data_IF_239233012432
#
_entry.id   IF_239233012432
#
_cell.length_a   1.000
_cell.length_b   1.000
_cell.length_c   1.000
_cell.angle_alpha   90.00
_cell.angle_beta   90.00
_cell.angle_gamma   90.00
#
_symmetry.space_group_name_H-M   'P 1'
#
loop_
_entity.id
_entity.type
_entity.pdbx_description
1 polymer ?
#
# COMPACT_ATOMS: atom_id res chain seq x y z
N UNK A 1 -1.85 -19.61 -28.42
CA UNK A 1 -2.92 -18.58 -27.44
C UNK A 1 -2.18 -17.60 -28.49
N UNK A 2 -3.15 -16.70 -29.11
CA UNK A 2 -3.33 -15.45 -29.89
C UNK A 2 -3.33 -14.25 -29.49
N UNK A 3 -2.51 -13.58 -28.63
CA UNK A 3 -2.99 -12.45 -28.55
C UNK A 3 -1.89 -11.53 -28.21
N UNK A 4 -1.90 -10.52 -29.06
CA UNK A 4 -0.57 -9.32 -28.53
C UNK A 4 -1.02 -8.50 -27.66
N UNK A 5 0.54 -8.21 -27.09
CA UNK A 5 0.31 -7.49 -25.45
C UNK A 5 0.94 -6.59 -25.44
N UNK A 6 1.06 -5.12 -25.72
CA UNK A 6 2.11 -4.33 -25.46
C UNK A 6 2.81 -4.48 -24.00
N UNK A 7 3.93 -4.32 -24.43
CA UNK A 7 4.92 -3.59 -23.15
C UNK A 7 4.21 -3.06 -21.84
N UNK A 8 4.47 -2.84 -20.75
CA UNK A 8 4.27 -1.88 -19.88
C UNK A 8 2.69 -1.16 -19.91
N UNK A 9 2.09 -2.44 -19.97
CA UNK A 9 1.11 -2.19 -19.80
C UNK A 9 -0.25 -3.49 -19.15
N UNK A 10 -1.19 -2.91 -18.34
CA UNK A 10 -2.20 -3.62 -17.94
C UNK A 10 -3.18 -4.23 -18.69
N UNK A 11 -3.67 -5.30 -18.53
CA UNK A 11 -4.99 -6.29 -19.53
C UNK A 11 -5.57 -6.99 -18.29
N UNK A 12 -7.21 -6.79 -18.45
CA UNK A 12 -7.75 -7.63 -17.74
C UNK A 12 -9.20 -8.08 -18.66
N UNK A 13 -10.13 -8.83 -17.84
CA UNK A 13 -10.89 -9.48 -18.75
C UNK A 13 -11.17 -10.68 -19.57
N UNK A 14 -11.99 -11.09 -20.08
CA UNK A 14 -12.26 -12.50 -20.54
C UNK A 14 -13.42 -11.93 -22.17
N UNK A 15 -12.92 -11.91 -23.32
CA UNK A 15 -11.05 -11.76 -23.81
C UNK A 15 -10.68 -10.49 -22.81
N UNK A 16 -9.51 -10.56 -22.80
CA UNK A 16 -8.75 -9.58 -22.10
C UNK A 16 -8.45 -8.52 -23.15
N UNK A 17 -8.67 -7.05 -22.48
CA UNK A 17 -8.40 -5.77 -23.37
C UNK A 17 -7.52 -5.06 -22.26
N UNK A 18 -7.02 -3.93 -23.35
CA UNK A 18 -5.81 -3.08 -22.41
C UNK A 18 -6.45 -2.09 -21.53
N UNK A 19 -6.47 -1.99 -20.36
CA UNK A 19 -6.63 -1.22 -19.28
C UNK A 19 -6.35 -0.09 -19.56
N UNK A 20 -4.71 0.13 -19.57
CA UNK A 20 -3.71 1.40 -19.13
C UNK A 20 -1.99 0.63 -18.84
N UNK A 21 -1.22 1.60 -18.48
CA UNK A 21 -0.10 1.73 -18.89
C UNK A 21 0.66 1.13 -17.43
N UNK A 22 1.52 0.11 -16.88
CA UNK A 22 2.00 -0.28 -15.54
C UNK A 22 2.27 1.49 -15.27
N UNK A 23 2.88 2.70 -15.47
CA UNK A 23 3.06 3.76 -14.71
C UNK A 23 1.86 4.58 -14.20
N UNK A 24 0.10 4.25 -14.80
CA UNK A 24 -1.08 5.11 -14.79
C UNK A 24 -1.25 4.26 -13.97
N UNK A 25 -1.22 2.31 -14.00
CA UNK A 25 -1.47 1.49 -12.81
C UNK A 25 -1.23 2.07 -11.38
N UNK A 26 0.00 2.11 -11.30
CA UNK A 26 1.17 2.17 -10.31
C UNK A 26 0.67 4.03 -9.33
N UNK A 27 0.01 4.81 -10.69
CA UNK A 27 -0.46 5.90 -9.60
C UNK A 27 -1.55 5.67 -9.13
N UNK A 28 -3.16 4.96 -9.71
CA UNK A 28 -3.83 4.58 -9.48
C UNK A 28 -3.77 3.46 -7.82
N UNK A 29 -3.24 2.71 -8.33
CA UNK A 29 -2.69 1.62 -6.68
C UNK A 29 -2.16 2.92 -5.61
N UNK A 30 -1.35 3.56 -6.05
CA UNK A 30 -0.82 4.37 -4.14
C UNK A 30 -1.98 5.40 -4.39
N UNK A 31 -3.08 6.19 -4.89
CA UNK A 31 -3.89 6.70 -4.21
C UNK A 31 -5.19 5.75 -3.58
N UNK A 32 -5.21 4.71 -3.92
CA UNK A 32 -6.39 3.44 -3.69
C UNK A 32 -5.61 2.98 -2.18
N UNK A 33 -4.41 2.91 -2.33
CA UNK A 33 -3.85 2.15 -0.84
C UNK A 33 -4.13 3.45 0.51
N UNK A 34 -4.21 4.79 0.18
CA UNK A 34 -4.03 5.79 1.15
C UNK A 34 -5.67 5.23 1.46
N UNK A 35 -6.44 5.63 0.15
CA UNK A 35 -8.04 5.38 0.74
C UNK A 35 -8.50 4.49 1.51
N UNK A 36 -7.62 3.12 1.19
CA UNK A 36 -8.02 1.83 1.60
C UNK A 36 -7.90 1.46 3.13
N UNK A 37 -6.47 1.92 3.61
CA UNK A 37 -6.04 2.32 4.88
C UNK A 37 -6.58 3.36 5.79
N UNK A 38 -6.93 4.35 5.61
CA UNK A 38 -7.44 5.82 5.70
C UNK A 38 -9.07 4.57 6.18
N UNK A 39 -9.59 4.25 5.25
CA UNK A 39 -10.86 3.23 5.85
C UNK A 39 -11.16 1.99 6.50
N UNK A 40 -10.11 1.55 6.84
CA UNK A 40 -10.00 0.85 7.76
C UNK A 40 -9.70 1.51 9.26
N UNK A 41 -8.97 2.44 9.03
CA UNK A 41 -8.40 3.09 10.49
C UNK A 41 -10.26 3.48 10.80
N UNK A 42 -10.94 3.95 10.13
CA UNK A 42 -12.46 4.79 10.27
C UNK A 42 -13.34 3.79 10.37
N UNK A 43 -13.29 2.89 10.04
CA UNK A 43 -14.13 1.75 10.19
C UNK A 43 -13.97 0.86 11.88
N UNK A 44 -12.23 0.81 12.00
CA UNK A 44 -11.81 0.08 12.57
C UNK A 44 -12.64 0.81 14.14
N UNK A 45 -12.15 2.01 14.21
CA UNK A 45 -12.72 3.20 15.54
C UNK A 45 -14.00 3.42 15.32
N UNK A 46 -14.98 2.93 14.66
CA UNK A 46 -16.16 3.01 14.26
C UNK A 46 -17.19 1.95 15.05
N UNK A 47 -16.29 0.19 14.68
CA UNK A 47 -16.43 -0.30 15.04
C UNK A 47 -16.28 -0.94 16.89
N UNK A 48 -15.09 -0.18 17.11
CA UNK A 48 -14.09 -0.93 18.67
C UNK A 48 -13.92 0.37 19.60
N UNK A 49 -14.33 1.92 18.86
CA UNK A 49 -14.55 2.73 19.99
C UNK A 49 -13.13 3.57 20.03
N UNK A 50 -11.40 2.61 19.38
CA UNK A 50 -10.57 2.96 19.98
C UNK A 50 -9.72 2.61 18.44
N UNK A 51 -8.35 3.23 18.30
CA UNK A 51 -7.33 3.19 17.39
C UNK A 51 -7.13 1.75 17.18
N UNK A 52 -6.81 1.61 15.88
CA UNK A 52 -6.17 0.04 15.54
C UNK A 52 -4.78 0.02 15.57
N UNK A 53 -3.97 -0.95 16.72
CA UNK A 53 -3.15 -1.10 16.62
C UNK A 53 -2.69 -1.22 15.09
N UNK A 54 -1.13 -0.81 14.93
CA UNK A 54 -0.29 -0.82 13.83
C UNK A 54 -0.31 -2.70 12.72
N UNK A 55 -0.46 -3.50 14.06
CA UNK A 55 -0.77 -4.89 13.10
C UNK A 55 -1.98 -5.25 12.84
N UNK A 56 -2.79 -4.22 12.82
CA UNK A 56 -4.13 -4.54 12.03
C UNK A 56 -3.90 -3.62 10.63
N UNK A 57 -2.88 -3.43 10.55
CA UNK A 57 -2.73 -2.29 9.13
C UNK A 57 -1.15 -2.53 8.28
N UNK A 58 -0.74 -4.11 8.97
CA UNK A 58 0.23 -4.69 8.53
C UNK A 58 0.35 -5.10 6.70
N UNK A 59 -0.62 -4.51 5.84
CA UNK A 59 -0.34 -4.18 4.12
C UNK A 59 -0.40 -3.27 4.37
N UNK A 60 -0.01 -1.80 5.03
CA UNK A 60 0.03 -0.74 5.01
C UNK A 60 0.86 -0.04 5.00
N UNK A 61 2.09 -0.44 6.13
CA UNK A 61 3.04 -0.48 6.43
C UNK A 61 3.71 0.64 5.36
N UNK A 62 4.11 0.71 4.57
CA UNK A 62 4.68 1.78 3.32
C UNK A 62 4.46 2.83 3.33
N UNK A 63 3.22 2.94 3.65
CA UNK A 63 2.77 4.58 4.25
C UNK A 63 3.38 5.06 5.17
N UNK A 64 3.61 4.70 6.45
CA UNK A 64 3.99 4.86 7.66
C UNK A 64 5.39 4.42 8.03
N UNK A 65 5.68 3.61 7.70
CA UNK A 65 7.06 3.15 8.06
C UNK A 65 8.34 3.71 7.45
N UNK A 66 9.74 4.09 8.10
CA UNK A 66 10.45 4.55 8.03
C UNK A 66 12.26 3.64 8.28
N UNK A 67 11.94 2.79 9.49
CA UNK A 67 13.08 2.67 9.99
C UNK A 67 13.19 1.08 9.68
N UNK A 68 14.19 0.67 10.04
CA UNK A 68 15.08 -0.50 9.97
C UNK A 68 14.38 -1.46 10.57
N UNK A 69 13.77 -1.48 11.40
CA UNK A 69 12.94 -2.50 12.19
C UNK A 69 11.80 -3.49 11.51
N UNK A 70 12.30 -3.85 11.16
CA UNK A 70 11.19 -4.48 9.71
C UNK A 70 10.75 -5.52 10.53
N UNK A 71 11.23 -6.41 11.31
CA UNK A 71 11.04 -7.56 11.82
C UNK A 71 9.25 -7.87 11.65
N UNK A 72 8.50 -7.39 12.57
CA UNK A 72 7.08 -7.25 12.61
C UNK A 72 6.66 -7.73 10.82
N UNK A 73 7.15 -7.14 10.10
CA UNK A 73 6.88 -7.42 8.41
C UNK A 73 7.67 -8.23 7.93
N UNK A 74 8.48 -8.83 8.25
CA UNK A 74 9.19 -9.91 7.52
C UNK A 74 8.64 -10.70 6.60
N UNK A 75 7.38 -11.78 6.81
CA UNK A 75 6.68 -12.15 5.85
C UNK A 75 6.32 -11.11 4.64
N UNK A 76 6.10 -10.29 5.10
CA UNK A 76 5.26 -9.45 3.98
C UNK A 76 6.47 -8.41 2.71
N UNK A 77 7.81 -8.50 3.42
CA UNK A 77 8.77 -7.83 2.83
C UNK A 77 9.05 -9.39 1.81
N UNK A 78 8.93 -10.76 2.17
CA UNK A 78 9.79 -11.65 1.75
C UNK A 78 8.53 -12.43 0.50
N UNK A 79 7.65 -11.49 0.83
CA UNK A 79 6.11 -12.20 -0.23
C UNK A 79 6.83 -12.31 -1.63
N UNK A 80 7.50 -11.97 -2.47
CA UNK A 80 8.01 -12.17 -3.54
C UNK A 80 9.63 -12.84 -3.87
N UNK A 81 10.07 -13.29 -2.40
CA UNK A 81 11.36 -13.22 -2.58
C UNK A 81 12.30 -12.29 -2.68
N UNK A 82 11.78 -11.00 -1.98
CA UNK A 82 12.52 -10.14 -2.88
C UNK A 82 12.62 -8.82 -2.00
N UNK A 83 12.89 -9.53 -0.56
CA UNK A 83 13.38 -8.70 0.50
C UNK A 83 14.01 -7.32 0.22
N UNK A 84 15.33 -7.80 -0.11
CA UNK A 84 16.00 -6.61 -0.70
C UNK A 84 15.69 -5.28 -1.14
N UNK A 85 14.65 -5.64 -2.44
CA UNK A 85 13.87 -4.58 -3.17
C UNK A 85 13.09 -4.24 -2.15
N UNK A 86 12.43 -4.69 -1.60
CA UNK A 86 11.31 -4.41 -0.58
C UNK A 86 12.24 -3.34 0.58
N UNK A 87 13.41 -3.87 1.08
CA UNK A 87 13.96 -2.98 1.95
C UNK A 87 14.36 -1.74 1.36
N UNK A 88 15.20 -1.81 0.19
CA UNK A 88 15.22 -0.61 -0.44
C UNK A 88 14.29 0.29 -0.80
N UNK A 89 12.98 0.15 -1.24
CA UNK A 89 11.95 0.49 -1.50
C UNK A 89 11.80 1.42 -0.44
N UNK A 90 11.70 0.48 0.76
CA UNK A 90 11.15 1.53 2.19
C UNK A 90 11.81 2.41 2.71
N UNK A 91 13.15 1.94 2.23
CA UNK A 91 14.39 3.46 2.90
C UNK A 91 14.58 4.61 1.62
N UNK A 92 13.86 4.43 0.28
CA UNK A 92 13.79 5.56 -0.48
C UNK A 92 12.45 6.21 -0.84
N UNK A 93 11.56 5.14 -0.62
CA UNK A 93 9.67 5.86 -0.82
C UNK A 93 9.90 7.02 0.56
N UNK A 94 9.53 7.97 -0.48
CA UNK A 94 8.64 9.24 0.04
C UNK A 94 7.51 8.85 0.77
N UNK A 95 7.25 8.21 2.07
CA UNK A 95 6.01 8.57 2.68
C UNK A 95 6.20 9.88 3.23
N UNK A 96 4.31 10.83 3.17
CA UNK A 96 4.37 11.94 3.39
C UNK A 96 3.88 12.21 5.22
N UNK A 97 4.03 10.28 5.95
CA UNK A 97 4.10 10.52 7.54
C UNK A 97 5.21 10.22 8.01
N UNK A 98 5.33 10.72 8.85
CA UNK A 98 6.30 10.95 9.76
C UNK A 98 7.02 9.58 10.40
N UNK A 99 5.74 8.69 11.03
CA UNK A 99 5.18 8.06 11.47
C UNK A 99 4.26 7.45 11.53
N UNK A 100 3.57 6.39 12.34
CA UNK A 100 2.13 5.35 12.54
C UNK A 100 1.12 6.57 13.03
N UNK A 101 1.53 7.49 13.88
CA UNK A 101 0.55 8.19 14.89
C UNK A 101 0.37 9.51 13.62
N UNK A 102 1.26 9.82 13.01
CA UNK A 102 1.04 11.23 11.98
C UNK A 102 0.26 10.29 10.90
N UNK A 103 0.15 9.22 10.41
CA UNK A 103 -0.55 8.60 9.70
C UNK A 103 -2.29 8.21 9.87
N UNK A 104 -2.20 7.99 11.44
CA UNK A 104 -3.37 8.27 12.76
C UNK A 104 -4.14 9.84 12.24
N UNK A 105 -3.33 10.54 12.76
CA UNK A 105 -4.06 11.70 12.81
C UNK A 105 -4.36 12.39 11.69
N UNK A 106 -3.85 12.28 10.32
CA UNK A 106 -4.22 12.22 9.02
C UNK A 106 -5.61 11.85 8.66
N UNK A 107 -6.00 10.33 9.49
CA UNK A 107 -7.13 9.74 9.14
C UNK A 107 -8.57 10.59 9.65
N UNK A 108 -7.85 11.12 11.09
CA UNK A 108 -8.40 11.46 11.79
C UNK A 108 -9.45 13.09 11.26
N UNK A 109 -8.50 14.01 10.73
CA UNK A 109 -8.61 14.95 9.97
C UNK A 109 -9.90 14.77 8.92
N UNK A 110 -10.87 15.69 9.41
CA UNK A 110 -12.67 15.85 8.69
C UNK A 110 -11.24 17.54 7.55
N UNK A 111 -12.14 17.05 6.63
CA UNK A 111 -11.53 17.69 5.17
C UNK A 111 -12.42 19.00 5.57
#
# INVERSE_FOLDING_TARGET
>A
MSGHVDSDSVYAGNPAKKLMTLDEFRVKREKKQLEEAKNVVLEYKRRFNKMPPESELDEYFFLFRKDDNLSAFKEKMELMRNYNVSKKTIQTHKTRFKDYQDFLNYCLKEE
#
